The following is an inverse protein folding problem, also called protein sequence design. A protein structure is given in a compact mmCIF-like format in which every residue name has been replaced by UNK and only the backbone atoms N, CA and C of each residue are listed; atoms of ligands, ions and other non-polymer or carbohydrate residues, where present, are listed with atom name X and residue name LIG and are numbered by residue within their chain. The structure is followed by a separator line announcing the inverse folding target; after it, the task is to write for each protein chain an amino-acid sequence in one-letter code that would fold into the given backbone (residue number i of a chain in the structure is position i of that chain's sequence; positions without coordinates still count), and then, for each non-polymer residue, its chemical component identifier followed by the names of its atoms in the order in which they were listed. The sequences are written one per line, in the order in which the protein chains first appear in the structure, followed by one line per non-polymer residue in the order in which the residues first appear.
data_IF_994328142062
#
_entry.id   IF_994328142062
#
_cell.length_a   1.000
_cell.length_b   1.000
_cell.length_c   1.000
_cell.angle_alpha   90.00
_cell.angle_beta   90.00
_cell.angle_gamma   90.00
#
_symmetry.space_group_name_H-M   'P 1'
#
loop_
_entity.id
_entity.type
_entity.pdbx_description
1 polymer ?
#
# COMPACT_ATOMS: atom_id res chain seq x y z
N UNK A 1 53.75 15.67 -17.72
CA UNK A 1 52.83 15.85 -19.17
C UNK A 1 52.07 14.18 -18.59
N UNK A 2 51.03 14.70 -17.97
CA UNK A 2 50.30 13.58 -17.11
C UNK A 2 48.55 13.34 -18.62
N UNK A 3 48.38 12.19 -18.95
CA UNK A 3 46.91 11.90 -19.49
C UNK A 3 46.17 12.24 -18.74
N UNK A 4 44.69 13.06 -19.10
CA UNK A 4 43.75 13.40 -18.40
C UNK A 4 42.79 11.85 -18.73
N UNK A 5 42.16 11.41 -17.77
CA UNK A 5 41.04 10.75 -17.78
C UNK A 5 40.14 11.40 -18.09
N UNK A 6 39.27 10.72 -19.03
CA UNK A 6 37.72 11.43 -19.88
C UNK A 6 36.91 11.06 -18.67
N UNK A 7 36.14 11.54 -17.94
CA UNK A 7 35.18 11.48 -17.30
C UNK A 7 33.70 10.42 -17.49
N UNK A 8 33.66 9.49 -15.92
CA UNK A 8 32.79 8.61 -15.85
C UNK A 8 31.07 8.78 -16.22
N UNK A 9 30.30 8.37 -16.80
CA UNK A 9 28.99 8.76 -16.82
C UNK A 9 28.41 8.47 -15.62
N UNK A 10 27.89 9.00 -14.64
CA UNK A 10 27.03 9.92 -13.68
C UNK A 10 26.03 8.90 -13.63
N UNK A 11 25.24 7.75 -13.59
CA UNK A 11 24.16 7.33 -13.53
C UNK A 11 22.95 8.61 -12.60
N UNK A 12 22.59 9.10 -13.57
CA UNK A 12 21.56 10.27 -12.96
C UNK A 12 20.69 9.27 -12.92
N UNK A 13 20.90 9.53 -10.86
CA UNK A 13 19.41 8.49 -10.44
C UNK A 13 18.25 9.57 -10.77
N UNK A 14 17.22 8.48 -11.38
CA UNK A 14 16.15 8.79 -11.76
C UNK A 14 15.00 9.54 -10.72
N UNK A 15 14.39 10.37 -11.47
CA UNK A 15 13.55 11.71 -10.51
C UNK A 15 12.74 11.11 -9.61
N UNK A 16 13.18 10.85 -8.20
CA UNK A 16 11.79 10.30 -7.26
C UNK A 16 11.15 11.14 -6.75
N UNK A 17 9.71 10.29 -6.62
CA UNK A 17 8.80 11.43 -6.31
C UNK A 17 8.76 10.47 -4.74
N UNK A 18 9.53 11.21 -3.70
CA UNK A 18 9.45 10.87 -2.56
C UNK A 18 8.14 10.72 -1.57
N UNK A 19 7.67 10.05 -1.27
CA UNK A 19 6.76 10.14 -0.62
C UNK A 19 7.00 9.94 1.15
N UNK A 20 8.32 10.45 1.84
CA UNK A 20 8.45 10.65 3.40
C UNK A 20 7.74 10.53 4.51
N UNK A 21 7.20 10.40 5.44
CA UNK A 21 6.52 11.01 6.49
C UNK A 21 7.16 12.31 6.95
N UNK A 22 6.79 13.09 6.42
CA UNK A 22 7.65 14.41 6.76
C UNK A 22 7.09 15.44 5.33
N UNK A 23 7.37 14.82 4.02
CA UNK A 23 7.47 15.83 3.18
C UNK A 23 5.75 16.67 2.71
N UNK A 24 4.79 15.94 3.52
CA UNK A 24 4.03 16.67 3.35
C UNK A 24 3.64 18.02 4.61
N UNK A 25 4.18 18.91 3.66
CA UNK A 25 3.94 20.45 4.63
C UNK A 25 2.66 20.65 4.89
N UNK A 26 2.01 21.04 6.37
CA UNK A 26 0.92 22.07 6.51
C UNK A 26 1.00 23.02 5.95
N UNK A 27 -0.28 23.18 5.29
CA UNK A 27 -0.38 24.61 4.76
C UNK A 27 -0.72 25.90 5.46
N UNK A 28 0.06 26.97 5.50
CA UNK A 28 0.15 27.81 6.74
C UNK A 28 -1.56 28.64 6.67
N UNK A 29 -2.49 28.66 8.13
CA UNK A 29 -3.35 28.93 8.06
C UNK A 29 -3.68 29.90 6.62
N UNK A 30 -4.70 29.88 6.02
CA UNK A 30 -5.40 30.91 5.34
C UNK A 30 -6.05 31.67 6.06
N UNK A 31 -6.20 33.11 6.24
CA UNK A 31 -7.12 33.79 7.04
C UNK A 31 -8.16 33.41 5.94
N UNK A 32 -9.32 33.08 6.33
CA UNK A 32 -10.64 33.41 5.69
C UNK A 32 -11.10 34.80 5.03
N UNK A 33 -11.38 34.97 4.02
CA UNK A 33 -12.40 35.70 3.70
C UNK A 33 -13.89 35.42 3.20
N UNK A 34 -14.44 36.20 3.42
CA UNK A 34 -15.78 35.99 3.32
C UNK A 34 -16.41 35.91 1.79
N UNK A 35 -17.44 35.39 1.49
CA UNK A 35 -17.97 35.08 0.39
C UNK A 35 -19.01 36.17 0.11
N UNK A 36 -18.78 36.59 -1.83
CA UNK A 36 -19.96 38.40 -1.81
C UNK A 36 -21.20 37.97 -1.99
N UNK A 37 -21.60 38.55 -1.57
CA UNK A 37 -23.62 38.77 -1.73
C UNK A 37 -23.69 38.66 -2.83
N UNK A 38 -24.85 37.71 -3.76
CA UNK A 38 -25.23 37.90 -5.01
C UNK A 38 -26.75 38.33 -4.83
N UNK A 39 -26.91 39.98 -5.56
CA UNK A 39 -27.91 40.96 -5.73
C UNK A 39 -28.96 39.69 -6.67
N UNK A 40 -30.10 39.64 -6.39
CA UNK A 40 -30.99 39.08 -7.26
C UNK A 40 -31.93 40.68 -7.96
N UNK A 41 -31.66 40.87 -9.13
CA UNK A 41 -32.91 41.38 -10.30
C UNK A 41 -32.26 41.39 -11.78
N UNK A 42 -32.56 40.01 -12.66
CA UNK A 42 -32.31 40.21 -13.65
C UNK A 42 -33.61 38.99 -14.40
N UNK A 43 -34.55 39.66 -15.42
CA UNK A 43 -35.29 38.54 -15.91
C UNK A 43 -34.46 37.83 -16.60
N UNK A 44 -35.13 36.44 -17.54
CA UNK A 44 -34.65 35.10 -18.73
C UNK A 44 -35.26 35.21 -19.61
N UNK A 45 -34.82 35.56 -20.63
CA UNK A 45 -36.15 34.97 -22.30
C UNK A 45 -36.36 33.87 -22.10
N UNK A 46 -37.02 32.99 -22.55
CA UNK A 46 -37.54 31.82 -22.71
C UNK A 46 -37.45 31.21 -24.14
N UNK A 47 -36.85 29.65 -23.55
CA UNK A 47 -37.43 28.83 -24.60
C UNK A 47 -37.62 27.45 -23.93
N UNK A 48 -38.67 26.71 -23.71
CA UNK A 48 -39.51 25.62 -23.46
C UNK A 48 -39.30 25.08 -24.56
N UNK A 49 -38.77 23.63 -24.34
CA UNK A 49 -39.31 22.46 -24.40
C UNK A 49 -38.38 21.28 -24.85
N UNK A 50 -38.70 20.18 -24.35
CA UNK A 50 -38.00 18.72 -24.14
C UNK A 50 -37.17 18.30 -23.39
N UNK A 51 -37.36 18.31 -21.68
CA UNK A 51 -36.54 17.48 -21.28
C UNK A 51 -38.09 16.87 -20.00
N UNK A 52 -38.12 15.81 -19.98
CA UNK A 52 -39.06 15.11 -19.39
C UNK A 52 -39.01 15.67 -17.51
N UNK A 53 -39.98 15.83 -16.54
CA UNK A 53 -39.72 16.13 -15.96
C UNK A 53 -39.49 14.65 -14.65
N UNK A 54 -38.04 14.83 -14.35
CA UNK A 54 -38.16 14.07 -13.01
C UNK A 54 -37.36 15.62 -11.64
N UNK A 55 -38.33 15.66 -11.28
CA UNK A 55 -38.15 16.97 -10.11
C UNK A 55 -37.22 16.75 -9.52
N UNK A 56 -36.59 17.75 -9.06
CA UNK A 56 -35.26 17.95 -8.16
C UNK A 56 -36.28 17.47 -6.96
N UNK A 57 -35.78 16.58 -5.91
CA UNK A 57 -36.39 16.83 -4.46
C UNK A 57 -36.02 17.98 -3.54
N UNK A 58 -36.80 18.48 -2.98
CA UNK A 58 -36.56 19.98 -1.61
C UNK A 58 -35.84 18.66 -0.74
N UNK A 59 -35.09 20.10 0.16
CA UNK A 59 -34.10 19.97 1.30
C UNK A 59 -34.77 18.60 2.19
N UNK A 60 -36.00 18.77 2.65
CA UNK A 60 -36.56 18.48 3.80
C UNK A 60 -37.15 16.59 3.19
N UNK A 61 -36.92 16.41 1.72
CA UNK A 61 -36.87 15.06 1.25
C UNK A 61 -35.89 14.33 1.07
N UNK A 62 -34.80 15.13 0.98
CA UNK A 62 -33.39 15.28 1.00
C UNK A 62 -32.96 14.57 2.34
N UNK A 63 -33.07 14.99 3.48
CA UNK A 63 -33.17 14.37 4.53
C UNK A 63 -33.34 13.42 5.11
N UNK A 64 -35.02 13.28 4.76
CA UNK A 64 -35.26 11.83 5.15
C UNK A 64 -35.10 10.57 4.02
N UNK A 65 -34.87 10.97 3.11
CA UNK A 65 -33.80 10.18 1.75
C UNK A 65 -32.60 9.13 2.29
N UNK A 66 -32.16 10.56 3.26
CA UNK A 66 -30.48 9.44 3.79
C UNK A 66 -30.87 9.06 4.77
N UNK A 67 -32.07 8.85 5.31
CA UNK A 67 -31.76 7.91 6.84
C UNK A 67 -32.40 6.50 6.76
N UNK A 68 -32.52 5.99 5.08
CA UNK A 68 -32.69 4.85 4.49
C UNK A 68 -32.08 3.57 4.66
N UNK A 69 -31.93 2.62 5.19
CA UNK A 69 -31.28 1.25 5.22
C UNK A 69 -30.60 0.72 3.50
N UNK A 70 -30.70 0.80 2.58
CA UNK A 70 -31.16 0.57 1.69
C UNK A 70 -29.91 1.47 0.85
N UNK A 71 -29.85 2.60 1.14
CA UNK A 71 -29.06 3.35 0.74
C UNK A 71 -27.49 3.53 1.41
N UNK A 72 -26.68 3.50 0.62
CA UNK A 72 -25.10 3.70 0.89
C UNK A 72 -25.18 5.17 1.13
N UNK A 73 -24.77 5.96 2.25
CA UNK A 73 -24.12 6.85 2.51
C UNK A 73 -23.06 7.57 1.46
N UNK A 74 -22.23 6.71 0.69
CA UNK A 74 -21.05 6.87 -0.10
C UNK A 74 -21.45 7.09 -1.46
N UNK A 75 -20.88 7.89 -2.02
CA UNK A 75 -21.21 7.56 -3.48
C UNK A 75 -21.51 9.29 -4.49
N UNK A 76 -21.74 10.36 -3.36
CA UNK A 76 -22.39 11.65 -3.66
C UNK A 76 -21.16 12.57 -3.73
N UNK A 77 -19.90 12.53 -3.31
CA UNK A 77 -18.52 13.44 -3.26
C UNK A 77 -17.98 13.88 -4.96
N UNK A 78 -17.76 13.26 -6.07
CA UNK A 78 -17.64 13.61 -7.10
C UNK A 78 -18.16 13.56 -7.84
N UNK A 79 -18.17 14.28 -8.91
CA UNK A 79 -18.70 14.49 -10.46
C UNK A 79 -18.15 12.94 -11.15
N UNK A 80 -19.15 12.93 -12.43
CA UNK A 80 -18.69 12.01 -13.34
C UNK A 80 -16.95 11.86 -14.03
N UNK A 81 -16.66 10.77 -13.75
CA UNK A 81 -14.56 10.31 -13.89
C UNK A 81 -15.17 10.50 -15.55
N UNK A 82 -14.32 11.15 -16.33
CA UNK A 82 -14.37 11.07 -17.93
C UNK A 82 -13.09 10.78 -18.32
N UNK A 83 -12.92 10.25 -19.41
CA UNK A 83 -11.50 10.01 -20.37
C UNK A 83 -11.01 11.43 -20.42
N UNK A 84 -11.21 12.28 -20.30
CA UNK A 84 -10.47 13.92 -20.45
C UNK A 84 -10.12 14.29 -19.11
N UNK A 85 -10.46 13.50 -18.20
CA UNK A 85 -10.12 13.81 -16.65
C UNK A 85 -8.49 12.90 -16.89
N UNK A 86 -8.44 11.48 -17.34
CA UNK A 86 -7.72 10.96 -17.38
C UNK A 86 -6.15 11.24 -18.46
N UNK A 87 -4.97 11.13 -17.54
CA UNK A 87 -3.40 11.39 -18.27
C UNK A 87 -3.71 10.58 -19.46
N UNK A 88 -3.25 11.16 -20.51
CA UNK A 88 -3.57 10.04 -21.75
C UNK A 88 -2.84 9.45 -22.14
N UNK A 89 -1.97 9.35 -21.55
CA UNK A 89 -0.33 8.34 -21.65
C UNK A 89 0.34 7.99 -20.37
N UNK A 90 0.09 7.79 -19.12
CA UNK A 90 0.79 7.87 -18.11
C UNK A 90 -0.02 7.61 -16.58
N UNK A 91 0.00 6.09 -16.19
CA UNK A 91 -1.23 5.93 -14.96
C UNK A 91 -0.37 6.23 -13.78
N UNK A 92 1.06 6.66 -13.82
CA UNK A 92 1.83 7.14 -12.56
C UNK A 92 1.89 8.27 -12.51
N UNK A 93 1.42 9.57 -13.42
CA UNK A 93 1.03 10.58 -13.82
C UNK A 93 -0.39 10.93 -12.92
N UNK A 94 -1.25 10.24 -13.59
CA UNK A 94 -2.89 10.14 -12.59
C UNK A 94 -2.99 9.60 -11.50
N UNK A 95 -1.85 8.68 -10.97
CA UNK A 95 -2.25 8.20 -9.38
C UNK A 95 -1.41 9.31 -9.33
N UNK A 96 -0.27 10.13 -9.26
CA UNK A 96 0.14 11.03 -8.27
C UNK A 96 -0.95 12.12 -8.29
N UNK A 97 -1.63 12.47 -9.36
CA UNK A 97 -2.73 13.84 -9.48
C UNK A 97 -3.79 13.22 -8.41
N UNK A 98 -4.63 11.70 -8.20
CA UNK A 98 -5.36 11.26 -7.44
C UNK A 98 -4.56 11.52 -5.90
N UNK A 99 -3.43 10.81 -5.86
CA UNK A 99 -2.63 10.94 -4.41
C UNK A 99 -2.52 12.21 -3.21
N UNK A 100 -2.04 13.57 -4.62
CA UNK A 100 -2.32 14.61 -4.41
C UNK A 100 -3.53 15.81 -4.04
N UNK A 101 -4.57 14.89 -4.25
CA UNK A 101 -5.75 15.33 -3.94
C UNK A 101 -5.92 16.03 -2.66
N UNK A 102 -6.43 17.28 -2.37
CA UNK A 102 -6.29 17.68 -1.44
C UNK A 102 -7.39 17.37 0.27
N UNK A 103 -8.36 16.34 -0.48
CA UNK A 103 -9.11 15.71 0.77
C UNK A 103 -8.16 14.57 1.01
N UNK A 104 -7.56 13.87 1.11
CA UNK A 104 -6.61 12.51 1.27
C UNK A 104 -5.50 13.64 2.33
N UNK A 105 -6.14 13.89 3.74
CA UNK A 105 -5.50 14.17 4.74
C UNK A 105 -4.05 13.08 5.41
N UNK A 106 -3.36 13.42 5.84
CA UNK A 106 -2.06 12.84 5.96
C UNK A 106 -2.72 12.45 7.13
N UNK A 107 -3.80 12.22 7.96
CA UNK A 107 -3.80 11.71 9.17
C UNK A 107 -4.88 10.62 8.71
N UNK A 108 -5.39 10.36 7.44
CA UNK A 108 -6.06 9.31 6.90
C UNK A 108 -4.92 7.86 6.26
N UNK A 109 -3.59 8.28 6.41
CA UNK A 109 -2.24 7.81 5.96
C UNK A 109 -2.62 7.38 4.10
N UNK A 110 -3.09 7.65 3.13
CA UNK A 110 -3.59 7.68 2.42
C UNK A 110 -2.60 6.97 1.31
N UNK A 111 -1.33 6.91 1.27
CA UNK A 111 0.03 5.79 1.16
C UNK A 111 -0.56 4.10 1.51
N UNK A 112 -1.00 3.63 2.59
CA UNK A 112 -1.75 2.67 2.96
C UNK A 112 -2.53 2.48 1.80
N UNK A 113 -1.84 0.59 1.44
CA UNK A 113 -2.25 -0.22 0.37
C UNK A 113 -2.33 -1.51 0.95
N UNK A 114 -2.81 -2.38 0.09
CA UNK A 114 -3.06 -3.87 0.24
C UNK A 114 -2.15 -4.76 -0.67
N UNK A 115 -1.17 -5.22 -0.67
CA UNK A 115 -0.20 -6.06 -1.44
C UNK A 115 -1.15 -7.69 -1.23
N UNK A 116 -0.99 -7.85 -2.35
CA UNK A 116 -1.59 -9.33 -2.92
C UNK A 116 -0.77 -9.93 -2.89
N UNK A 117 -0.36 -11.51 -3.47
CA UNK A 117 0.95 -11.98 -3.90
C UNK A 117 0.40 -13.33 -3.56
N UNK A 118 1.02 -14.40 -4.56
CA UNK A 118 0.43 -15.63 -4.69
C UNK A 118 1.71 -16.54 -4.69
N UNK A 119 1.35 -17.75 -3.61
CA UNK A 119 2.39 -18.89 -3.91
C UNK A 119 2.16 -19.83 -5.02
N UNK A 120 3.64 -20.11 -5.57
CA UNK A 120 3.19 -21.23 -6.45
C UNK A 120 3.82 -22.39 -5.50
N UNK A 121 3.47 -23.98 -6.53
CA UNK A 121 2.57 -24.26 -7.33
C UNK A 121 1.29 -23.79 -6.88
N UNK A 122 0.62 -23.91 -5.53
CA UNK A 122 -0.61 -24.30 -5.39
C UNK A 122 -1.04 -23.09 -5.93
N UNK A 123 -1.14 -21.84 -6.32
CA UNK A 123 -1.84 -20.70 -6.23
C UNK A 123 -2.73 -20.20 -5.15
N UNK A 124 -2.40 -20.66 -4.03
CA UNK A 124 -2.65 -19.80 -2.94
C UNK A 124 -2.12 -18.42 -2.68
N UNK A 125 -3.20 -17.39 -2.72
CA UNK A 125 -2.73 -16.27 -2.33
C UNK A 125 -2.88 -15.98 -1.09
N UNK A 126 -2.11 -14.69 -0.76
CA UNK A 126 -2.19 -14.04 0.70
C UNK A 126 -2.08 -12.41 0.22
N UNK A 127 -3.12 -11.50 1.22
CA UNK A 127 -2.91 -10.54 1.36
C UNK A 127 -2.40 -9.30 2.34
N UNK A 128 -1.88 -8.79 2.78
CA UNK A 128 -1.47 -7.69 3.58
C UNK A 128 -1.34 -6.16 3.77
N UNK A 129 -1.52 -5.35 4.33
CA UNK A 129 -1.54 -3.79 4.34
C UNK A 129 -0.31 -3.84 4.56
N UNK A 130 0.39 -2.69 3.37
CA UNK A 130 1.98 -1.90 3.48
C UNK A 130 1.49 -0.74 3.29
N UNK A 131 2.63 0.02 3.45
CA UNK A 131 2.52 1.47 2.67
C UNK A 131 3.44 1.55 1.54
N UNK A 132 3.03 2.53 0.99
CA UNK A 132 3.97 3.31 -0.59
C UNK A 132 4.50 4.16 0.03
N UNK A 133 6.17 4.18 -0.50
CA UNK A 133 6.95 5.24 0.10
C UNK A 133 7.99 5.91 -0.63
N UNK A 134 7.25 5.11 -2.17
CA UNK A 134 8.01 6.32 -3.31
C UNK A 134 7.18 5.69 -4.51
N UNK A 135 7.40 6.65 -5.42
CA UNK A 135 6.66 6.82 -6.85
C UNK A 135 7.74 6.87 -7.83
N UNK A 136 8.33 6.09 -8.54
CA UNK A 136 9.52 6.46 -9.52
C UNK A 136 9.18 6.57 -11.19
N UNK A 137 9.43 6.37 -11.73
CA UNK A 137 9.16 6.88 -13.46
C UNK A 137 8.92 4.99 -13.79
N UNK A 138 8.97 4.28 -12.79
CA UNK A 138 8.95 2.39 -13.38
C UNK A 138 7.40 1.84 -12.71
N UNK A 139 7.26 2.53 -11.08
CA UNK A 139 6.59 2.21 -10.68
C UNK A 139 6.38 2.49 -9.12
N UNK A 140 5.58 0.98 -8.35
CA UNK A 140 5.17 1.81 -6.89
C UNK A 140 5.74 1.20 -6.08
N UNK A 141 6.88 2.24 -5.12
CA UNK A 141 7.96 1.15 -4.24
C UNK A 141 7.55 0.87 -3.28
N UNK A 142 7.46 -0.26 -2.36
CA UNK A 142 7.35 -0.63 -1.13
C UNK A 142 8.90 -0.99 -0.35
N UNK A 143 8.76 -1.06 0.90
CA UNK A 143 10.20 -1.33 1.86
C UNK A 143 9.14 -2.19 2.61
N UNK A 144 10.15 -3.63 2.72
CA UNK A 144 10.06 -4.72 3.80
C UNK A 144 10.92 -5.64 4.24
N UNK A 145 10.71 -6.69 5.24
CA UNK A 145 11.48 -7.94 5.32
C UNK A 145 10.93 -8.86 3.65
N UNK A 146 11.97 -8.53 2.88
CA UNK A 146 11.23 -9.60 1.87
C UNK A 146 12.93 -10.92 2.04
N UNK A 147 13.68 -10.62 2.51
CA UNK A 147 14.68 -11.82 2.44
C UNK A 147 13.75 -13.44 3.24
N UNK A 148 12.83 -13.08 4.32
CA UNK A 148 11.74 -13.69 5.14
C UNK A 148 10.73 -15.15 3.89
N UNK A 149 11.75 -16.09 3.91
CA UNK A 149 10.86 -17.08 3.35
C UNK A 149 9.33 -17.45 3.50
N UNK A 150 9.15 -17.03 4.46
CA UNK A 150 7.87 -17.15 5.21
C UNK A 150 6.99 -15.96 4.74
N UNK A 151 5.41 -16.46 4.04
CA UNK A 151 4.86 -15.51 3.52
C UNK A 151 5.37 -14.73 2.54
N UNK A 152 5.50 -13.56 2.34
CA UNK A 152 5.55 -12.67 0.97
C UNK A 152 6.73 -12.94 -0.09
N UNK A 153 8.11 -13.09 0.87
CA UNK A 153 9.62 -12.85 0.44
C UNK A 153 9.57 -14.68 -0.14
N UNK A 154 9.67 -15.57 0.54
CA UNK A 154 8.96 -16.67 -0.03
C UNK A 154 7.98 -17.08 -1.39
N UNK A 155 7.32 -16.34 -1.20
CA UNK A 155 5.99 -16.29 -2.56
C UNK A 155 6.50 -15.72 -3.95
N UNK A 156 7.18 -14.74 -3.70
CA UNK A 156 8.05 -13.59 -4.51
C UNK A 156 9.09 -14.15 -5.11
N UNK A 157 9.93 -14.43 -4.54
CA UNK A 157 11.50 -14.82 -4.61
C UNK A 157 11.95 -16.05 -4.64
N UNK A 158 10.92 -17.00 -3.82
CA UNK A 158 11.18 -18.33 -3.89
C UNK A 158 11.22 -18.73 -2.30
N UNK A 159 11.38 -20.24 -2.52
CA UNK A 159 12.57 -20.68 -1.02
C UNK A 159 13.40 -21.90 -1.39
N UNK A 160 14.23 -22.29 -1.10
CA UNK A 160 15.44 -22.93 -0.49
C UNK A 160 14.73 -24.59 -1.10
N UNK A 161 15.23 -25.20 -1.80
CA UNK A 161 14.74 -26.70 -1.39
C UNK A 161 14.63 -27.53 -0.18
N UNK A 162 15.57 -26.92 0.43
CA UNK A 162 15.64 -28.11 2.29
C UNK A 162 15.13 -27.37 3.25
N UNK A 163 14.46 -25.92 2.84
CA UNK A 163 13.44 -25.90 3.68
C UNK A 163 13.87 -25.14 5.17
N UNK A 164 15.08 -25.18 5.75
CA UNK A 164 15.71 -25.01 7.06
C UNK A 164 15.49 -23.35 7.29
N UNK A 165 16.21 -22.64 5.91
CA UNK A 165 16.67 -21.20 6.27
C UNK A 165 15.14 -20.56 6.39
N UNK A 166 14.56 -20.20 7.12
CA UNK A 166 13.55 -18.94 7.17
C UNK A 166 13.98 -17.64 6.60
N UNK A 167 15.32 -17.29 6.77
CA UNK A 167 15.81 -15.40 6.72
C UNK A 167 16.82 -15.62 5.90
N UNK A 168 16.58 -14.74 5.14
CA UNK A 168 17.78 -14.97 3.54
C UNK A 168 18.35 -13.31 3.42
N UNK A 169 19.03 -13.31 2.49
CA UNK A 169 19.70 -12.27 1.83
C UNK A 169 18.10 -11.33 1.14
N UNK A 170 18.06 -10.26 0.74
CA UNK A 170 17.18 -9.95 -0.64
C UNK A 170 18.09 -9.79 -1.69
N UNK A 171 17.15 -10.38 -2.27
CA UNK A 171 18.17 -10.33 -4.39
C UNK A 171 18.33 -9.37 -4.79
N UNK A 172 19.27 -8.97 -5.25
CA UNK A 172 19.83 -7.95 -6.27
C UNK A 172 19.23 -7.96 -7.62
N UNK A 173 18.94 -6.41 -7.86
CA UNK A 173 18.32 -6.64 -9.42
C UNK A 173 18.90 -7.11 -10.26
N UNK A 174 18.41 -7.85 -11.26
CA UNK A 174 19.07 -8.63 -12.51
C UNK A 174 19.91 -9.90 -12.47
N UNK A 175 19.84 -10.47 -10.85
CA UNK A 175 20.09 -11.49 -10.33
C UNK A 175 19.57 -12.68 -11.26
N UNK A 176 20.19 -13.48 -12.25
CA UNK A 176 19.10 -14.47 -12.91
C UNK A 176 18.79 -15.96 -11.35
N UNK A 177 17.54 -15.52 -10.76
CA UNK A 177 17.30 -16.75 -9.63
C UNK A 177 17.25 -18.15 -10.44
N UNK A 178 17.35 -18.35 -11.53
CA UNK A 178 16.77 -19.86 -12.40
C UNK A 178 18.46 -20.30 -12.46
N UNK A 179 19.72 -19.55 -11.76
CA UNK A 179 20.64 -20.10 -11.77
C UNK A 179 21.35 -20.58 -10.12
N UNK A 180 20.54 -20.21 -9.45
CA UNK A 180 20.60 -20.52 -8.14
C UNK A 180 19.98 -22.31 -7.91
N UNK A 181 20.99 -22.96 -7.76
CA UNK A 181 20.65 -24.66 -7.73
C UNK A 181 19.70 -24.35 -6.46
N UNK A 182 18.68 -25.31 -6.54
CA UNK A 182 18.38 -25.68 -5.03
C UNK A 182 16.88 -24.84 -4.64
N UNK A 183 16.91 -23.44 -5.62
CA UNK A 183 15.80 -22.66 -5.21
C UNK A 183 14.51 -22.95 -5.88
N UNK A 184 12.93 -23.18 -5.29
CA UNK A 184 11.84 -23.07 -5.93
C UNK A 184 11.88 -21.57 -6.49
N UNK A 185 11.26 -21.49 -7.51
CA UNK A 185 11.19 -20.54 -8.38
C UNK A 185 9.79 -19.79 -7.91
N UNK A 186 10.07 -18.61 -7.33
CA UNK A 186 8.84 -17.74 -6.92
C UNK A 186 7.89 -17.48 -7.84
N UNK A 187 6.82 -16.56 -7.56
CA UNK A 187 6.14 -15.78 -8.26
C UNK A 187 6.10 -14.11 -8.14
N UNK A 188 7.08 -13.79 -9.19
CA UNK A 188 6.94 -12.28 -9.17
C UNK A 188 5.62 -10.71 -9.32
N UNK A 189 4.73 -11.67 -10.00
CA UNK A 189 2.94 -11.38 -9.85
C UNK A 189 2.54 -10.67 -8.88
N UNK A 190 2.80 -9.61 -8.29
CA UNK A 190 1.93 -9.08 -7.46
C UNK A 190 0.75 -8.05 -7.62
N UNK A 191 -0.23 -7.27 -6.47
CA UNK A 191 -0.90 -6.21 -6.79
C UNK A 191 -0.74 -5.33 -5.83
N UNK A 192 -1.00 -4.42 -6.09
CA UNK A 192 -1.26 -3.43 -4.96
C UNK A 192 -2.88 -2.75 -5.24
N UNK A 193 -3.54 -2.51 -3.90
CA UNK A 193 -4.98 -1.48 -4.22
C UNK A 193 -4.84 -0.93 -2.67
N UNK A 194 -5.10 0.45 -3.67
CA UNK A 194 -5.60 1.98 -2.47
C UNK A 194 -7.12 1.52 -2.50
N UNK A 195 -7.51 2.02 -1.12
CA UNK A 195 -8.69 2.33 -1.21
C UNK A 195 -8.83 3.85 -0.28
N UNK A 196 -9.51 4.55 -0.83
CA UNK A 196 -9.93 6.22 -0.38
C UNK A 196 -11.10 6.11 0.14
N UNK A 197 -11.45 5.41 1.08
CA UNK A 197 -12.79 5.60 1.70
C UNK A 197 -13.54 6.77 1.15
N UNK A 198 -12.50 7.90 2.13
CA UNK A 198 -13.14 9.05 1.85
C UNK A 198 -13.52 9.80 0.51
N UNK A 199 -12.15 9.67 -0.38
CA UNK A 199 -12.57 9.95 -1.96
C UNK A 199 -13.44 9.23 -2.48
N UNK A 200 -13.95 8.00 -2.18
CA UNK A 200 -15.33 7.15 -2.62
C UNK A 200 -14.29 6.55 -4.05
N UNK A 201 -13.12 6.74 -3.94
CA UNK A 201 -12.16 5.92 -5.19
C UNK A 201 -11.17 5.06 -4.36
N UNK A 202 -11.06 4.13 -5.53
CA UNK A 202 -9.90 2.92 -5.40
C UNK A 202 -8.81 2.90 -6.51
N UNK A 203 -7.67 2.37 -6.45
CA UNK A 203 -6.63 2.36 -7.45
C UNK A 203 -5.99 0.98 -7.42
N UNK A 204 -5.94 0.61 -8.37
CA UNK A 204 -5.57 -1.25 -8.50
C UNK A 204 -4.48 -0.86 -9.56
N UNK A 205 -3.40 -1.66 -9.08
CA UNK A 205 -1.94 -2.03 -9.55
C UNK A 205 -2.04 -3.51 -9.78
N UNK A 206 -1.20 -4.24 -10.84
CA UNK A 206 -1.34 -5.57 -11.07
C UNK A 206 0.10 -5.56 -11.91
N UNK A 207 0.83 -6.13 -11.79
CA UNK A 207 2.74 -6.19 -12.59
C UNK A 207 3.36 -7.16 -11.84
N UNK A 208 4.45 -6.92 -12.11
CA UNK A 208 5.65 -7.15 -11.87
C UNK A 208 6.47 -6.80 -10.32
N UNK A 209 7.16 -7.43 -9.75
CA UNK A 209 7.76 -7.01 -8.24
C UNK A 209 9.05 -7.07 -8.51
N UNK A 210 9.97 -6.13 -8.97
CA UNK A 210 11.39 -6.11 -9.07
C UNK A 210 11.81 -5.75 -7.23
N UNK A 211 13.23 -6.42 -7.40
CA UNK A 211 13.70 -5.80 -6.37
C UNK A 211 14.82 -4.47 -6.73
N UNK A 212 14.82 -3.92 -5.44
CA UNK A 212 15.47 -2.25 -5.85
C UNK A 212 16.99 -3.02 -5.43
N UNK A 213 18.21 -1.84 -5.55
CA UNK A 213 19.41 -2.25 -5.02
C UNK A 213 19.73 -2.09 -3.59
N UNK A 214 20.80 -2.94 -3.58
CA UNK A 214 20.88 -2.59 -1.61
C UNK A 214 21.38 -1.11 -1.64
N UNK A 215 21.62 0.09 -2.57
CA UNK A 215 22.38 1.45 -2.78
C UNK A 215 20.87 1.81 -2.17
N UNK A 216 20.12 1.70 -3.23
CA UNK A 216 18.50 3.15 -3.17
C UNK A 216 17.88 2.29 -1.97
N UNK A 217 18.23 1.02 -1.22
CA UNK A 217 17.46 0.52 -0.01
C UNK A 217 17.70 1.13 1.00
N UNK A 218 19.26 1.31 0.61
CA UNK A 218 20.27 2.01 2.40
C UNK A 218 19.72 3.55 2.29
N UNK A 219 19.23 4.20 1.48
CA UNK A 219 18.70 5.56 0.98
C UNK A 219 18.01 5.73 1.89
N UNK A 220 16.69 4.63 1.96
CA UNK A 220 15.54 5.16 2.22
C UNK A 220 15.73 4.62 4.05
N UNK A 221 16.50 3.57 3.92
CA UNK A 221 16.71 2.99 5.34
C UNK A 221 17.34 3.81 6.66
N UNK A 222 18.19 4.41 6.04
CA UNK A 222 18.56 5.62 6.93
C UNK A 222 18.06 6.82 7.14
N UNK A 223 16.61 6.92 6.29
CA UNK A 223 15.45 7.99 7.03
C UNK A 223 14.63 7.46 7.81
N UNK A 224 14.86 6.29 8.29
CA UNK A 224 14.00 5.44 9.36
C UNK A 224 14.30 5.94 10.53
N UNK A 225 12.91 6.49 11.66
CA UNK A 225 13.00 6.67 13.04
C UNK A 225 13.87 5.29 13.20
N UNK A 226 14.94 5.58 14.14
CA UNK A 226 15.68 4.69 14.93
C UNK A 226 14.74 3.25 16.21
N UNK A 227 14.12 3.24 16.51
CA UNK A 227 13.23 2.74 16.65
C UNK A 227 12.40 1.40 15.95
N UNK A 228 12.70 2.03 14.78
CA UNK A 228 11.90 1.88 13.66
C UNK A 228 12.89 0.32 12.70
N UNK A 229 14.19 1.14 12.77
CA UNK A 229 15.36 0.28 12.34
C UNK A 229 15.95 -0.81 13.17
N UNK A 230 15.77 -0.48 14.61
CA UNK A 230 15.66 -1.82 15.72
C UNK A 230 14.43 -2.64 15.94
N UNK A 231 13.03 -2.24 15.59
CA UNK A 231 12.44 -3.10 15.57
C UNK A 231 12.41 -4.06 14.10
N UNK A 232 13.11 -3.33 12.84
CA UNK A 232 13.69 -4.41 11.78
C UNK A 232 14.52 -5.39 12.06
N UNK A 233 15.89 -5.14 13.00
CA UNK A 233 16.57 -5.98 13.27
C UNK A 233 15.91 -7.17 14.17
N UNK A 234 15.55 -6.58 15.07
CA UNK A 234 14.46 -8.08 15.91
C UNK A 234 13.62 -8.73 15.29
N UNK A 235 12.96 -8.67 14.59
CA UNK A 235 12.01 -8.65 13.75
C UNK A 235 12.56 -10.30 12.75
N UNK A 236 12.25 -11.17 12.81
CA UNK A 236 12.14 -12.70 12.08
C UNK A 236 10.88 -12.58 11.57
N UNK A 237 10.45 -11.80 10.47
CA UNK A 237 8.74 -11.19 9.77
C UNK A 237 8.28 -12.35 9.48
N UNK A 238 7.16 -13.12 9.96
CA UNK A 238 6.23 -14.03 9.38
C UNK A 238 7.00 -15.29 10.25
N UNK A 239 7.70 -14.84 11.15
CA UNK A 239 8.19 -16.74 12.00
C UNK A 239 7.04 -16.84 13.05
N UNK A 240 6.90 -18.29 13.28
CA UNK A 240 5.72 -18.19 14.38
C UNK A 240 6.61 -18.66 15.33
N UNK A 241 6.13 -17.93 16.46
CA UNK A 241 6.53 -17.49 17.65
C UNK A 241 6.42 -18.66 18.77
N UNK A 242 4.75 -18.73 18.45
CA UNK A 242 3.56 -19.52 19.29
C UNK A 242 2.72 -20.20 18.52
N UNK A 243 2.62 -21.66 18.87
CA UNK A 243 1.50 -22.12 18.35
C UNK A 243 0.48 -23.13 19.68
N UNK A 244 -0.64 -23.07 19.41
CA UNK A 244 -1.22 -24.13 20.38
C UNK A 244 -2.71 -24.12 19.77
N UNK A 245 -2.86 -25.89 19.78
CA UNK A 245 -4.57 -26.31 19.28
C UNK A 245 -5.62 -25.84 20.43
N UNK A 246 -6.70 -25.38 19.76
CA UNK A 246 -7.72 -24.91 20.60
C UNK A 246 -7.98 -25.70 21.36
N UNK A 247 -8.42 -26.90 21.98
CA UNK A 247 -8.52 -27.69 22.73
C UNK A 247 -7.93 -27.54 23.70
N UNK A 248 -6.34 -27.85 23.74
CA UNK A 248 -5.47 -27.23 25.17
C UNK A 248 -5.58 -25.90 25.65
N UNK A 249 -6.11 -24.80 24.95
CA UNK A 249 -6.04 -23.69 24.98
C UNK A 249 -7.17 -23.19 26.01
N UNK A 250 -8.34 -23.91 25.72
CA UNK A 250 -9.65 -24.18 26.35
C UNK A 250 -9.20 -24.33 27.97
N UNK A 251 -8.93 -25.97 27.87
CA UNK A 251 -8.49 -26.75 29.05
C UNK A 251 -7.15 -25.71 29.96
N UNK A 252 -6.29 -25.12 29.66
CA UNK A 252 -5.60 -24.09 30.46
C UNK A 252 -6.07 -22.87 30.58
N UNK A 253 -6.81 -22.09 29.85
CA UNK A 253 -7.99 -20.90 30.29
C UNK A 253 -9.05 -21.60 32.08
N UNK A 254 -9.08 -22.75 31.53
CA UNK A 254 -10.30 -23.45 32.48
C UNK A 254 -9.14 -23.49 33.76
N UNK A 255 -8.04 -23.69 33.70
CA UNK A 255 -7.02 -24.11 34.98
C UNK A 255 -7.00 -22.57 35.58
N UNK A 256 -6.93 -21.81 35.02
CA UNK A 256 -6.29 -20.34 35.33
C UNK A 256 -7.45 -19.57 36.23
N UNK A 257 -9.01 -20.09 35.88
CA UNK A 257 -9.71 -19.54 36.73
C UNK A 257 -10.09 -20.86 38.12
N UNK A 258 -10.24 -20.12 38.94
CA UNK A 258 -10.73 -20.62 40.15
C UNK A 258 -12.06 -21.18 40.13
N UNK A 259 -12.40 -22.19 39.97
CA UNK A 259 -13.85 -22.58 39.90
C UNK A 259 -14.71 -22.09 40.98
N UNK A 260 -14.92 -21.46 42.38
CA UNK A 260 -15.51 -21.04 43.16
C UNK A 260 -15.80 -19.64 42.43
N UNK A 261 -15.31 -18.99 41.32
CA UNK A 261 -14.72 -17.58 40.80
C UNK A 261 -16.16 -17.69 39.56
N UNK A 262 -16.91 -18.50 39.23
CA UNK A 262 -17.43 -18.74 38.19
C UNK A 262 -18.69 -18.23 38.26
N UNK A 263 -19.17 -17.03 38.32
CA UNK A 263 -20.23 -16.11 38.56
C UNK A 263 -20.34 -15.07 38.22
N UNK A 264 -19.08 -13.89 38.49
CA UNK A 264 -18.99 -12.70 37.43
C UNK A 264 -17.82 -12.52 36.84
N UNK A 265 -17.38 -12.82 35.63
CA UNK A 265 -16.05 -12.48 34.79
C UNK A 265 -16.13 -11.31 34.53
N UNK A 266 -15.25 -10.07 35.10
CA UNK A 266 -14.88 -8.83 34.66
C UNK A 266 -14.93 -8.81 32.99
N UNK A 267 -15.01 -8.21 32.21
CA UNK A 267 -15.07 -7.76 30.70
C UNK A 267 -13.51 -7.79 30.42
N UNK A 268 -12.07 -7.72 31.08
CA UNK A 268 -11.08 -7.35 30.65
C UNK A 268 -10.37 -8.19 31.26
N UNK A 269 -10.41 -9.78 31.51
CA UNK A 269 -9.21 -10.76 31.82
C UNK A 269 -7.90 -10.77 30.33
N UNK A 270 -6.99 -10.10 30.96
CA UNK A 270 -5.64 -10.01 30.40
C UNK A 270 -4.88 -10.62 31.34
N UNK A 271 -5.50 -11.49 32.10
CA UNK A 271 -4.41 -12.58 32.60
C UNK A 271 -4.52 -14.10 32.12
N UNK A 272 -4.05 -14.30 31.56
CA UNK A 272 -3.28 -15.77 30.91
C UNK A 272 -2.69 -15.57 31.60
N UNK A 273 -1.83 -16.21 32.12
CA UNK A 273 0.04 -16.88 32.24
C UNK A 273 0.66 -17.67 30.76
N UNK A 274 0.21 -17.51 29.86
CA UNK A 274 0.85 -17.99 28.47
C UNK A 274 1.53 -17.34 28.24
N UNK A 275 2.60 -17.65 28.19
CA UNK A 275 3.73 -17.02 26.80
C UNK A 275 3.36 -17.39 25.67
N UNK A 276 2.84 -16.24 24.94
CA UNK A 276 2.36 -16.30 23.37
C UNK A 276 3.76 -15.69 22.66
N UNK A 277 4.93 -15.57 23.45
CA UNK A 277 5.60 -14.77 22.27
C UNK A 277 5.96 -13.23 22.53
N UNK A 278 5.49 -12.75 23.14
CA UNK A 278 5.55 -10.78 23.38
C UNK A 278 6.73 -10.94 24.13
N UNK A 279 6.76 -11.69 25.44
CA UNK A 279 8.28 -11.59 25.72
C UNK A 279 9.84 -11.51 24.85
N UNK A 280 9.46 -12.94 24.28
CA UNK A 280 10.44 -13.11 23.27
C UNK A 280 10.71 -12.11 22.27
N UNK A 281 9.79 -11.18 21.85
CA UNK A 281 9.50 -9.93 21.06
C UNK A 281 10.40 -8.70 21.66
N UNK A 282 10.31 -8.76 23.46
CA UNK A 282 10.49 -7.36 23.69
C UNK A 282 11.96 -7.72 24.41
N UNK A 283 12.26 -9.17 24.12
CA UNK A 283 13.79 -9.34 24.41
C UNK A 283 14.66 -9.24 23.62
N UNK A 284 14.04 -9.61 22.04
CA UNK A 284 14.61 -9.30 20.67
C UNK A 284 15.15 -8.17 20.49
N UNK A 285 14.40 -7.16 21.08
CA UNK A 285 13.95 -5.60 20.73
C UNK A 285 15.60 -4.96 21.58
N UNK A 286 15.79 -5.34 23.10
CA UNK A 286 16.23 -5.06 23.67
C UNK A 286 17.97 -5.18 23.40
N UNK A 287 17.94 -6.44 23.06
CA UNK A 287 19.16 -7.13 22.04
C UNK A 287 19.62 -6.29 21.74
N UNK A 288 18.90 -5.68 20.46
CA UNK A 288 19.18 -4.88 19.19
C UNK A 288 19.51 -3.89 20.07
N UNK A 289 18.85 -3.13 20.88
CA UNK A 289 19.00 -2.02 21.17
C UNK A 289 20.19 -1.97 21.70
N UNK A 290 21.15 -2.66 23.04
CA UNK A 290 22.30 -3.35 23.23
C UNK A 290 22.89 -2.90 22.19
N UNK A 291 22.94 -3.96 21.27
CA UNK A 291 23.99 -4.26 20.32
C UNK A 291 24.26 -2.79 19.39
N UNK A 292 23.55 -2.15 19.07
CA UNK A 292 23.31 -0.82 18.26
C UNK A 292 23.65 0.02 19.33
N UNK A 293 23.71 0.22 20.72
CA UNK A 293 24.20 1.32 21.86
C UNK A 293 25.43 2.16 21.52
N UNK A 294 25.32 3.55 21.01
CA UNK A 294 25.84 4.38 20.42
C UNK A 294 27.15 4.28 18.42
N UNK A 295 25.93 3.24 18.08
CA UNK A 295 26.03 2.98 17.00
C UNK A 295 25.04 4.33 16.10
N UNK A 296 25.79 5.35 15.76
CA UNK A 296 25.18 6.46 15.34
C UNK A 296 24.16 6.18 13.45
N UNK A 297 24.72 5.46 12.80
CA UNK A 297 23.95 4.74 11.63
C UNK A 297 23.76 3.35 11.84
N UNK A 298 22.77 2.80 11.86
CA UNK A 298 22.45 1.44 11.88
C UNK A 298 22.18 0.77 10.35
N UNK A 299 23.00 -0.15 10.04
CA UNK A 299 23.24 -0.65 9.06
C UNK A 299 22.04 -1.14 8.29
N UNK A 300 21.57 -1.18 7.05
CA UNK A 300 20.44 -2.07 6.73
C UNK A 300 20.37 -3.51 7.53
N UNK A 301 19.74 -4.24 7.12
CA UNK A 301 19.84 -5.94 7.41
C UNK A 301 19.57 -6.34 6.11
N UNK A 302 20.64 -7.55 6.05
CA UNK A 302 20.69 -8.14 4.58
C UNK A 302 19.12 -8.90 3.94
N UNK A 303 18.41 -9.06 4.35
CA UNK A 303 17.02 -9.48 4.65
C UNK A 303 15.84 -8.05 4.10
N UNK A 304 15.92 -7.25 4.02
CA UNK A 304 15.24 -5.85 4.16
C UNK A 304 15.67 -4.97 3.22
N UNK A 305 14.74 -4.46 2.59
CA UNK A 305 14.94 -3.33 1.33
C UNK A 305 13.64 -3.27 0.57
N UNK A 306 13.32 -2.39 -0.49
CA UNK A 306 12.41 -1.57 -1.81
C UNK A 306 12.56 -2.81 -2.29
N UNK A 307 11.20 -2.98 -3.07
CA UNK A 307 10.63 -3.59 -3.82
C UNK A 307 9.85 -2.48 -5.05
N UNK A 308 10.02 -2.78 -6.17
CA UNK A 308 8.99 -1.92 -6.98
C UNK A 308 8.00 -2.84 -7.97
N UNK A 309 6.43 -2.32 -7.42
CA UNK A 309 5.69 -2.90 -8.62
C UNK A 309 5.97 -2.50 -9.97
N UNK A 310 5.81 -3.13 -10.81
CA UNK A 310 6.26 -2.21 -12.37
C UNK A 310 4.71 -2.76 -12.84
N UNK A 311 4.19 -1.58 -13.12
CA UNK A 311 2.56 -2.43 -13.45
C UNK A 311 2.50 -2.92 -15.51
N UNK A 312 1.82 -4.03 -15.00
CA UNK A 312 1.20 -4.40 -16.28
C UNK A 312 -0.07 -3.73 -16.70
N UNK A 313 -0.93 -3.27 -15.27
CA UNK A 313 -2.15 -2.81 -15.64
C UNK A 313 -2.27 -1.83 -14.98
N UNK A 314 -3.24 -0.98 -14.53
CA UNK A 314 -3.30 0.29 -13.47
C UNK A 314 -4.96 0.52 -13.85
N UNK A 315 -5.51 0.44 -12.49
CA UNK A 315 -7.23 0.61 -12.89
C UNK A 315 -7.29 1.58 -11.66
N UNK A 316 -8.61 2.86 -12.34
CA UNK A 316 -9.03 4.14 -11.39
C UNK A 316 -10.61 3.51 -11.58
N UNK A 317 -11.02 3.51 -10.14
CA UNK A 317 -12.36 3.45 -10.34
C UNK A 317 -12.48 4.24 -9.07
N UNK A 318 -14.12 5.16 -9.39
CA UNK A 318 -14.69 6.13 -8.44
C UNK A 318 -16.18 5.88 -8.40
N UNK A 319 -16.29 6.15 -7.24
CA UNK A 319 -17.75 5.63 -6.86
C UNK A 319 -18.58 6.55 -7.63
N UNK A 320 -20.30 6.21 -7.74
CA UNK A 320 -21.09 6.91 -8.07
C UNK A 320 -22.57 6.43 -7.47
N UNK A 321 -23.15 7.32 -7.08
CA UNK A 321 -25.04 7.17 -6.51
C UNK A 321 -25.38 5.98 -6.78
N UNK A 322 -25.67 5.69 -8.07
CA UNK A 322 -26.46 5.05 -9.66
C UNK A 322 -25.61 3.10 -9.27
N UNK A 323 -24.69 3.42 -8.93
CA UNK A 323 -23.77 1.71 -9.03
C UNK A 323 -23.08 2.10 -10.22
N UNK A 324 -23.57 2.43 -11.26
CA UNK A 324 -22.99 2.70 -12.31
C UNK A 324 -21.34 3.64 -12.09
N UNK A 325 -20.48 2.79 -11.51
CA UNK A 325 -19.30 3.17 -10.76
C UNK A 325 -18.39 3.14 -12.19
N UNK A 326 -17.39 4.54 -12.29
CA UNK A 326 -16.49 5.10 -13.13
C UNK A 326 -15.09 4.15 -13.21
N UNK A 327 -14.92 3.32 -14.51
CA UNK A 327 -14.16 2.83 -14.23
C UNK A 327 -13.02 2.69 -15.12
N UNK A 328 -11.66 3.02 -15.28
CA UNK A 328 -10.85 3.37 -16.04
C UNK A 328 -9.36 2.47 -15.61
N UNK A 329 -8.93 1.36 -16.90
CA UNK A 329 -7.98 0.95 -16.69
C UNK A 329 -6.87 1.34 -17.86
N UNK A 330 -5.53 1.07 -17.33
CA UNK A 330 -4.63 1.48 -18.57
C UNK A 330 -4.38 -0.24 -18.65
N UNK A 331 -3.85 -0.39 -19.81
CA UNK A 331 -2.98 -1.83 -19.73
C UNK A 331 -1.60 -1.79 -20.73
N UNK A 332 -0.70 -1.91 -20.28
CA UNK A 332 0.40 -1.84 -21.18
C UNK A 332 0.76 -2.86 -22.48
N UNK A 333 1.10 -2.30 -23.36
CA UNK A 333 1.01 -2.87 -24.84
C UNK A 333 2.57 -2.91 -25.01
N UNK A 334 3.18 -4.00 -25.43
CA UNK A 334 4.27 -4.22 -25.44
C UNK A 334 4.25 -3.73 -27.16
N UNK A 335 5.38 -2.94 -27.81
CA UNK A 335 5.89 -3.44 -28.97
C UNK A 335 6.47 -4.76 -29.51
N UNK A 336 6.40 -5.02 -30.56
CA UNK A 336 6.93 -6.33 -31.45
C UNK A 336 8.67 -6.78 -30.82
N UNK A 337 9.53 -5.45 -30.52
CA UNK A 337 10.52 -5.68 -29.86
C UNK A 337 10.57 -5.70 -28.74
N UNK A 338 9.91 -6.29 -27.35
CA UNK A 338 9.79 -5.84 -26.59
C UNK A 338 10.80 -4.68 -25.61
N UNK A 339 11.09 -3.75 -26.45
CA UNK A 339 12.15 -2.60 -26.19
C UNK A 339 11.43 -1.12 -25.50
N UNK A 340 10.14 -1.42 -25.90
CA UNK A 340 9.38 -0.14 -25.71
C UNK A 340 7.86 -0.37 -25.57
N UNK A 341 7.04 0.20 -24.89
CA UNK A 341 5.56 0.28 -24.36
C UNK A 341 4.97 1.59 -24.50
N UNK A 342 3.37 0.88 -25.15
CA UNK A 342 2.54 1.91 -24.81
C UNK A 342 1.29 1.42 -23.61
N UNK A 343 0.65 2.84 -23.46
CA UNK A 343 -0.32 2.50 -22.74
C UNK A 343 -1.91 1.83 -22.94
N UNK A 344 -2.45 1.63 -23.11
CA UNK A 344 -3.80 1.85 -23.97
C UNK A 344 -4.93 2.24 -22.51
N UNK A 345 -5.92 2.71 -22.61
CA UNK A 345 -6.84 3.03 -22.08
C UNK A 345 -8.35 2.28 -22.26
N UNK A 346 -8.73 1.62 -21.16
CA UNK A 346 -10.49 1.03 -21.23
C UNK A 346 -10.92 1.39 -20.51
N UNK A 347 -12.54 1.94 -20.58
CA UNK A 347 -13.82 1.93 -19.68
C UNK A 347 -14.16 0.58 -19.25
N UNK A 348 -14.48 0.35 -18.24
CA UNK A 348 -14.70 -0.75 -17.56
C UNK A 348 -16.17 -1.18 -17.12
N UNK A 349 -16.85 -1.78 -17.29
CA UNK A 349 -18.41 -1.82 -17.48
C UNK A 349 -18.12 -2.03 -15.27
N UNK A 350 -19.31 -1.23 -14.91
CA UNK A 350 -19.16 -1.48 -13.25
C UNK A 350 -19.56 -2.72 -12.72
#
# INVERSE_FOLDING_TARGET
MTPTLTDGDSAKHPKKLIFAPGDIQATPESKATPPPTLDSNAPAPAAEDLRSNASTPDSAAENEIVSHPARAHQFVSNPPLTISQMHPTNPLHQFHSWFRDPRLLPSSAPETCTLATASMPTGRVSARVVYLKELDERGWVVYSNWGSREGKGGQVFGNHADGEDTLSAMPEPGQDESLQEGLQQGNKWAALTFCWSNLERQVRIEGLVEPLSREESEVYWQTRERGSQIGAWASWQSKVLWSMEPEILIDRRRKSLDPTMCAQIPKDVDETDIDDGRALLEKRVREMEERFAGVEQIPLPPYWGGVRLVPESVEFWQGRRSRLHDRFRYVRVHAEDESAYRWRIQRLSP
#
